data_IF_875918970258
#
_entry.id   IF_875918970258
#
_cell.length_a   1.000
_cell.length_b   1.000
_cell.length_c   1.000
_cell.angle_alpha   90.00
_cell.angle_beta   90.00
_cell.angle_gamma   90.00
#
_symmetry.space_group_name_H-M   'P 1'
#
loop_
_entity.id
_entity.type
_entity.pdbx_description
1 polymer ?
#
# COMPACT_ATOMS: atom_id res chain seq x y z
N UNK A 1 -3.52 0.00 -16.42
CA UNK A 1 -4.73 -1.10 -14.97
C UNK A 1 -4.10 -0.96 -13.96
N UNK A 2 -5.51 -0.87 -13.25
CA UNK A 2 -4.78 -0.36 -11.55
C UNK A 2 -4.81 -1.75 -11.16
N UNK A 3 -3.26 -2.36 -9.87
CA UNK A 3 -2.99 -2.70 -9.63
C UNK A 3 -3.37 -3.40 -8.15
N UNK A 4 -4.14 -3.86 -8.02
CA UNK A 4 -4.56 -4.79 -6.79
C UNK A 4 -3.86 -5.42 -5.86
N UNK A 5 -3.88 -4.67 -4.68
CA UNK A 5 -3.26 -5.43 -3.59
C UNK A 5 -4.11 -5.95 -2.65
N UNK A 6 -4.48 -6.83 -1.63
CA UNK A 6 -5.18 -7.32 -0.36
C UNK A 6 -4.25 -6.42 0.87
N UNK A 7 -4.43 -6.25 1.84
CA UNK A 7 -4.13 -5.75 2.89
C UNK A 7 -4.51 -7.18 4.01
N UNK A 8 -3.21 -7.66 4.36
CA UNK A 8 -3.41 -8.74 4.79
C UNK A 8 -3.73 -8.45 6.78
N UNK A 9 -3.80 -7.00 7.02
CA UNK A 9 -4.21 -6.94 8.04
C UNK A 9 -5.56 -7.05 8.53
N UNK A 10 -6.92 -7.55 7.21
CA UNK A 10 -7.84 -7.51 7.29
C UNK A 10 -8.25 -9.07 7.28
N UNK A 11 -7.48 -9.75 7.02
CA UNK A 11 -7.53 -10.89 6.62
C UNK A 11 -7.74 -12.18 7.97
N UNK A 12 -8.56 -12.91 8.16
CA UNK A 12 -8.20 -14.14 9.28
C UNK A 12 -6.62 -14.32 9.29
N UNK A 13 -6.49 -13.82 10.52
CA UNK A 13 -5.37 -13.59 10.90
C UNK A 13 -4.58 -14.88 11.60
N UNK A 14 -5.70 -15.87 11.92
CA UNK A 14 -5.90 -17.16 12.65
C UNK A 14 -5.70 -18.33 11.29
N UNK A 15 -5.67 -17.78 10.20
CA UNK A 15 -5.71 -18.88 9.11
C UNK A 15 -4.90 -18.16 7.53
N UNK A 16 -4.01 -17.23 7.94
CA UNK A 16 -3.34 -16.71 6.90
C UNK A 16 -2.60 -17.46 5.47
N UNK A 17 -1.90 -18.54 5.71
CA UNK A 17 -2.06 -19.08 4.72
C UNK A 17 -2.74 -19.39 3.39
N UNK A 18 -3.94 -19.94 4.35
CA UNK A 18 -4.87 -20.29 3.30
C UNK A 18 -5.81 -19.02 2.65
N UNK A 19 -5.38 -17.70 3.70
CA UNK A 19 -6.44 -15.93 2.93
C UNK A 19 -5.13 -16.08 1.65
N UNK A 20 -3.70 -16.26 1.89
CA UNK A 20 -2.57 -16.03 0.97
C UNK A 20 -2.68 -16.60 -0.68
N UNK A 21 -3.43 -18.01 0.10
CA UNK A 21 -3.43 -18.98 -1.10
C UNK A 21 -4.43 -18.50 -1.73
N UNK A 22 -5.51 -18.52 -1.29
CA UNK A 22 -6.79 -18.11 -2.58
C UNK A 22 -7.05 -16.88 -2.94
N UNK A 23 -5.97 -16.18 -2.11
CA UNK A 23 -5.71 -14.51 -2.72
C UNK A 23 -5.42 -14.47 -4.12
N UNK A 24 -4.01 -15.47 -3.89
CA UNK A 24 -3.01 -15.52 -4.70
C UNK A 24 -4.08 -16.22 -6.17
N UNK A 25 -4.39 -17.03 -5.89
CA UNK A 25 -5.54 -17.81 -7.14
C UNK A 25 -6.95 -17.38 -7.86
N UNK A 26 -7.01 -16.02 -7.03
CA UNK A 26 -7.78 -15.13 -7.42
C UNK A 26 -7.71 -14.03 -8.70
N UNK A 27 -5.55 -14.15 -8.23
CA UNK A 27 -5.31 -13.39 -9.21
C UNK A 27 -4.88 -11.64 -8.83
N UNK A 28 -4.66 -11.69 -7.51
CA UNK A 28 -4.19 -10.03 -6.86
C UNK A 28 -2.72 -9.70 -7.48
N UNK A 29 -2.43 -8.79 -7.81
CA UNK A 29 -1.08 -8.02 -7.96
C UNK A 29 0.18 -8.12 -7.45
N UNK A 30 -0.62 -7.96 -5.84
CA UNK A 30 0.65 -7.81 -4.99
C UNK A 30 -0.39 -8.22 -3.37
N UNK A 31 0.64 -8.30 -2.57
CA UNK A 31 0.21 -8.34 -1.26
C UNK A 31 0.71 -7.39 -0.20
N UNK A 32 -0.59 -6.56 0.60
CA UNK A 32 0.00 -5.24 1.38
C UNK A 32 0.41 -6.23 2.58
N UNK A 33 1.02 -5.53 3.28
CA UNK A 33 1.30 -6.20 4.63
C UNK A 33 1.84 -5.10 5.51
N UNK A 34 1.05 -4.68 6.19
CA UNK A 34 0.97 -3.39 7.23
C UNK A 34 1.40 -4.15 8.38
N UNK A 35 2.88 -3.55 8.64
CA UNK A 35 3.96 -3.66 10.03
C UNK A 35 3.54 -2.33 10.68
N UNK A 36 3.09 -3.01 11.93
CA UNK A 36 2.91 -1.46 13.37
C UNK A 36 3.72 -2.16 14.49
N UNK A 37 4.02 -1.35 15.36
CA UNK A 37 5.13 -1.45 16.35
C UNK A 37 4.46 -0.93 17.96
N UNK A 38 3.34 -0.41 17.49
CA UNK A 38 2.85 -0.15 18.77
C UNK A 38 3.41 1.92 19.58
N UNK A 39 4.52 2.12 18.61
CA UNK A 39 4.91 3.34 18.98
C UNK A 39 4.97 4.51 17.92
N UNK A 40 4.61 4.16 16.39
CA UNK A 40 3.91 5.23 15.30
C UNK A 40 2.73 5.19 15.09
N UNK A 41 2.09 3.69 15.66
CA UNK A 41 0.44 3.60 15.80
C UNK A 41 0.01 3.32 16.41
N UNK A 42 -0.82 3.22 17.74
CA UNK A 42 -1.51 2.71 18.64
C UNK A 42 -2.28 0.73 18.56
N UNK A 43 -1.34 0.04 17.20
CA UNK A 43 -1.30 -0.80 17.02
C UNK A 43 -0.42 -1.62 16.64
N UNK A 44 -0.66 -3.24 17.11
CA UNK A 44 0.44 -4.41 16.45
C UNK A 44 -0.25 -5.21 15.47
N UNK A 45 0.71 -5.34 14.82
CA UNK A 45 0.12 -6.55 13.84
C UNK A 45 1.46 -7.33 13.15
N UNK A 46 1.73 -7.40 12.13
CA UNK A 46 2.88 -8.69 11.67
C UNK A 46 4.38 -8.41 11.87
N UNK A 47 4.82 -9.28 11.62
CA UNK A 47 6.75 -9.39 12.46
C UNK A 47 7.40 -9.74 10.97
N UNK A 48 8.71 -9.48 10.77
CA UNK A 48 9.61 -10.16 9.82
C UNK A 48 9.44 -11.90 9.66
N UNK A 49 9.19 -12.71 10.75
CA UNK A 49 9.45 -13.71 10.99
C UNK A 49 8.24 -14.66 9.95
N UNK A 50 7.02 -13.87 10.23
CA UNK A 50 5.41 -14.38 10.07
C UNK A 50 5.46 -14.24 8.28
N UNK A 51 6.21 -12.14 7.75
CA UNK A 51 6.38 -12.65 6.38
C UNK A 51 7.42 -13.54 5.72
N UNK A 52 8.45 -14.07 6.39
CA UNK A 52 9.30 -14.76 5.77
C UNK A 52 8.19 -15.75 5.60
N UNK A 53 7.53 -16.81 6.67
CA UNK A 53 6.42 -18.17 6.64
C UNK A 53 5.66 -17.51 5.87
N UNK A 54 4.92 -16.41 4.78
CA UNK A 54 4.14 -16.05 4.03
C UNK A 54 4.58 -16.10 2.72
N UNK A 55 6.31 -15.90 2.96
CA UNK A 55 6.44 -16.10 1.57
C UNK A 55 7.02 -17.73 1.11
N UNK A 56 7.06 -18.23 1.79
CA UNK A 56 6.52 -20.04 1.30
C UNK A 56 5.51 -20.21 0.43
N UNK A 57 4.35 -19.50 0.72
CA UNK A 57 2.99 -19.51 0.07
C UNK A 57 2.69 -19.47 -1.36
N UNK A 58 3.36 -17.81 -1.74
CA UNK A 58 3.03 -17.32 -3.39
C UNK A 58 4.54 -16.58 -3.72
N UNK A 59 4.56 -16.34 -5.08
CA UNK A 59 5.55 -15.70 -5.57
C UNK A 59 4.84 -14.34 -6.09
N UNK A 60 4.18 -13.94 -5.31
CA UNK A 60 3.60 -12.33 -5.78
C UNK A 60 4.51 -11.32 -5.07
N UNK A 61 4.45 -10.33 -5.84
CA UNK A 61 5.44 -9.29 -4.75
C UNK A 61 4.67 -8.72 -3.32
N UNK A 62 5.42 -8.79 -2.50
CA UNK A 62 5.23 -8.35 -1.35
C UNK A 62 5.66 -6.82 -1.09
N UNK A 63 4.45 -6.25 -0.71
CA UNK A 63 4.78 -4.80 -0.61
C UNK A 63 4.58 -4.22 0.77
N UNK A 64 5.52 -3.91 1.94
CA UNK A 64 5.61 -4.31 3.39
C UNK A 64 5.43 -2.45 3.43
N UNK A 65 4.46 -2.39 3.99
CA UNK A 65 4.32 -0.58 4.56
C UNK A 65 4.29 -0.38 6.39
N UNK A 66 5.54 -0.19 6.62
CA UNK A 66 6.15 0.60 7.89
C UNK A 66 5.68 1.45 8.86
N UNK A 67 4.72 1.08 9.14
CA UNK A 67 4.20 1.80 10.23
C UNK A 67 4.59 1.71 11.68
N UNK A 68 5.94 1.91 11.36
CA UNK A 68 6.82 1.65 12.73
C UNK A 68 7.56 2.70 13.08
N UNK A 69 8.27 3.69 14.20
CA UNK A 69 8.91 4.24 14.74
C UNK A 69 10.82 3.99 14.23
N UNK A 70 11.43 4.49 13.60
CA UNK A 70 12.63 4.65 12.98
C UNK A 70 13.04 3.48 12.25
N UNK A 71 11.82 3.17 11.06
CA UNK A 71 12.34 2.11 9.84
C UNK A 71 13.63 1.90 9.39
N UNK A 72 14.93 2.98 9.35
CA UNK A 72 15.76 3.03 8.90
C UNK A 72 16.29 1.65 9.73
N UNK A 73 16.57 1.55 10.91
CA UNK A 73 17.13 0.63 11.81
C UNK A 73 16.38 -0.89 11.45
N UNK A 74 15.10 -1.26 11.30
CA UNK A 74 14.39 -2.40 10.73
C UNK A 74 14.43 -2.66 9.45
N UNK A 75 14.21 -1.85 8.07
CA UNK A 75 14.40 -2.30 6.32
C UNK A 75 14.90 -3.75 6.56
N UNK A 76 16.17 -4.07 7.13
CA UNK A 76 16.79 -4.77 6.19
C UNK A 76 16.43 -5.97 7.01
N UNK A 77 15.54 -6.43 8.43
CA UNK A 77 15.07 -6.97 8.52
C UNK A 77 13.53 -7.96 7.73
N UNK A 78 13.14 -6.93 6.88
CA UNK A 78 12.18 -6.78 6.09
C UNK A 78 12.61 -7.36 4.33
N UNK A 79 13.38 -6.72 3.91
CA UNK A 79 14.20 -7.38 3.01
C UNK A 79 14.61 -8.77 3.10
N UNK A 80 15.12 -9.41 4.06
CA UNK A 80 15.52 -10.47 4.16
C UNK A 80 14.37 -11.66 4.58
N UNK A 81 13.59 -11.12 5.26
CA UNK A 81 11.99 -11.94 5.35
C UNK A 81 11.46 -11.95 3.79
N UNK A 82 12.07 -11.50 2.66
CA UNK A 82 11.21 -11.63 1.44
C UNK A 82 10.37 -10.48 0.66
N UNK A 83 10.23 -9.46 1.23
CA UNK A 83 9.66 -8.14 0.88
C UNK A 83 10.24 -8.28 -0.63
N UNK A 84 9.44 -7.25 -1.30
CA UNK A 84 9.78 -6.75 -3.06
C UNK A 84 9.74 -5.73 -2.88
N UNK A 85 8.94 -4.97 -2.40
CA UNK A 85 8.16 -3.19 -1.81
C UNK A 85 8.18 -3.16 -0.39
N UNK A 86 8.91 -1.62 -0.08
CA UNK A 86 9.11 -1.57 1.52
C UNK A 86 8.45 -0.19 1.30
N UNK A 87 7.36 0.29 1.97
CA UNK A 87 7.37 1.85 1.88
C UNK A 87 7.37 2.17 3.25
N UNK A 88 7.61 3.68 3.79
CA UNK A 88 7.90 3.80 5.04
C UNK A 88 7.62 5.30 5.21
N UNK A 89 7.12 5.69 6.44
CA UNK A 89 6.22 6.93 6.66
C UNK A 89 7.46 8.40 6.57
N UNK A 90 7.40 9.47 5.70
CA UNK A 90 7.97 10.45 5.91
C UNK A 90 8.16 10.77 7.57
N UNK A 91 7.42 10.73 8.23
CA UNK A 91 6.65 11.05 9.21
C UNK A 91 7.43 10.34 10.65
N UNK A 92 8.12 8.75 10.36
CA UNK A 92 8.71 8.27 10.72
C UNK A 92 9.98 7.89 11.11
N UNK A 93 10.74 9.12 9.69
CA UNK A 93 12.33 8.70 9.97
C UNK A 93 12.90 9.90 9.54
N UNK A 94 14.22 10.26 10.38
CA UNK A 94 15.07 11.16 10.31
C UNK A 94 15.75 11.27 9.22
N UNK A 95 15.95 10.50 8.55
CA UNK A 95 17.30 10.18 7.13
C UNK A 95 16.43 9.20 5.97
N UNK A 96 14.78 10.51 5.77
CA UNK A 96 14.39 9.47 4.48
C UNK A 96 14.76 9.43 3.63
N UNK A 97 15.80 10.04 2.60
CA UNK A 97 16.77 9.48 1.49
C UNK A 97 17.35 8.68 1.67
N UNK A 98 18.18 8.83 2.54
CA UNK A 98 18.79 7.31 3.15
C UNK A 98 18.48 6.06 3.18
N UNK A 99 17.19 6.23 3.90
CA UNK A 99 16.27 4.69 4.13
C UNK A 99 15.80 4.25 2.74
N UNK A 100 15.30 5.41 1.60
CA UNK A 100 14.74 4.94 0.49
C UNK A 100 16.21 4.49 -0.64
N UNK A 101 17.13 5.00 -0.63
CA UNK A 101 18.39 4.24 -1.23
C UNK A 101 18.57 3.22 -0.91
N UNK A 102 18.57 3.41 0.42
CA UNK A 102 19.42 1.48 1.26
C UNK A 102 17.98 0.38 0.71
N UNK A 103 16.98 0.64 0.72
CA UNK A 103 15.88 -0.23 0.02
C UNK A 103 16.54 -0.47 -1.56
N UNK A 104 16.30 0.15 -2.42
CA UNK A 104 17.04 0.35 -4.19
C UNK A 104 18.64 -0.20 -3.87
N UNK A 105 19.36 -0.05 -3.10
CA UNK A 105 20.03 -0.35 -3.74
C UNK A 105 20.36 -2.36 -3.06
N UNK A 106 19.47 -2.71 -2.17
CA UNK A 106 19.01 -4.04 -2.67
C UNK A 106 18.10 -4.70 -3.40
N UNK A 107 18.08 -3.53 -4.27
CA UNK A 107 16.88 -4.31 -5.68
C UNK A 107 15.72 -4.05 -5.37
N UNK A 108 15.36 -3.51 -4.59
CA UNK A 108 13.75 -3.33 -3.72
C UNK A 108 12.79 -2.08 -4.31
N UNK A 109 11.53 -2.17 -4.50
CA UNK A 109 11.47 -0.53 -4.93
C UNK A 109 10.84 -0.06 -3.60
N UNK A 110 11.55 1.26 -3.67
CA UNK A 110 11.52 2.27 -2.73
C UNK A 110 10.35 3.04 -2.54
N UNK A 111 9.39 2.90 -1.85
CA UNK A 111 8.02 3.68 -1.26
C UNK A 111 8.15 4.79 -0.17
N UNK A 112 7.69 5.59 0.00
CA UNK A 112 7.25 6.68 0.89
C UNK A 112 5.72 6.75 0.79
N UNK A 113 5.22 6.55 2.51
CA UNK A 113 4.15 6.86 3.05
C UNK A 113 3.93 8.14 3.75
N UNK A 114 2.63 9.10 3.16
CA UNK A 114 2.26 10.27 3.76
C UNK A 114 0.91 9.99 4.49
N UNK A 115 1.12 10.66 5.57
CA UNK A 115 -0.32 10.63 6.28
C UNK A 115 -1.30 11.89 5.79
N UNK A 116 -2.74 11.60 6.07
CA UNK A 116 -3.46 12.61 5.82
C UNK A 116 -3.47 14.20 5.61
N UNK A 117 -2.52 14.72 6.78
CA UNK A 117 -2.18 15.71 7.09
C UNK A 117 -0.45 15.97 6.71
N UNK A 118 0.38 15.45 6.08
CA UNK A 118 1.54 15.73 5.77
C UNK A 118 1.54 16.17 4.74
N UNK A 119 2.15 17.63 3.95
CA UNK A 119 2.28 18.05 2.78
C UNK A 119 2.81 17.43 1.93
N UNK A 120 2.63 17.62 0.56
CA UNK A 120 3.04 16.97 -0.29
C UNK A 120 4.74 17.29 -0.72
N UNK A 121 5.39 18.89 -0.55
CA UNK A 121 6.65 19.60 -0.22
C UNK A 121 7.59 18.78 0.46
N UNK A 122 7.02 17.55 1.26
CA UNK A 122 8.27 16.37 2.13
C UNK A 122 8.43 15.52 0.65
N UNK A 123 8.21 15.57 -0.52
CA UNK A 123 8.14 14.73 -1.03
C UNK A 123 9.57 15.51 -2.33
N UNK A 124 9.87 17.09 -2.11
CA UNK A 124 10.51 17.92 -3.26
C UNK A 124 11.88 17.10 -3.25
N UNK A 125 12.63 16.68 -2.36
CA UNK A 125 14.19 16.23 -2.04
C UNK A 125 14.15 14.49 -2.34
N UNK A 126 13.40 13.86 -2.61
CA UNK A 126 13.23 12.14 -2.55
C UNK A 126 12.80 11.37 -3.95
N UNK A 127 12.17 12.50 -4.60
CA UNK A 127 11.28 12.05 -5.76
C UNK A 127 12.51 10.64 -6.87
N UNK A 128 14.15 11.66 -6.89
CA UNK A 128 14.81 10.64 -7.54
C UNK A 128 14.63 9.42 -7.06
N UNK A 129 14.64 9.17 -5.71
CA UNK A 129 14.84 7.84 -4.55
C UNK A 129 14.06 7.02 -4.71
N UNK A 130 12.61 7.30 -5.14
CA UNK A 130 11.24 7.16 -4.76
C UNK A 130 10.56 6.69 -6.43
N UNK A 131 10.75 5.06 -5.67
CA UNK A 131 9.43 4.11 -7.09
C UNK A 131 8.04 4.17 -6.67
N UNK A 132 7.38 4.46 -5.49
CA UNK A 132 6.09 4.91 -5.08
C UNK A 132 5.65 5.39 -4.21
N UNK A 133 4.48 5.99 -4.18
CA UNK A 133 4.12 7.01 -3.36
C UNK A 133 2.39 6.39 -2.57
N UNK A 134 2.56 5.94 -1.19
CA UNK A 134 1.77 5.43 -0.90
C UNK A 134 0.47 6.36 0.12
N UNK A 135 -0.11 7.33 -0.62
CA UNK A 135 -0.88 7.95 0.32
C UNK A 135 -2.11 7.42 1.12
N UNK A 136 -1.95 7.76 2.01
CA UNK A 136 -2.55 7.08 3.18
C UNK A 136 -4.10 8.34 3.30
N UNK A 137 -5.06 7.24 3.11
CA UNK A 137 -6.74 8.22 2.73
C UNK A 137 -7.64 8.00 4.00
N UNK A 138 -6.62 7.38 4.91
CA UNK A 138 -7.23 7.17 6.72
C UNK A 138 -5.88 7.83 7.36
N UNK A 139 -6.35 7.93 9.02
CA UNK A 139 -5.17 7.57 9.59
C UNK A 139 -4.51 6.75 9.67
N UNK A 140 -3.67 6.62 9.34
CA UNK A 140 -2.90 4.51 9.67
C UNK A 140 -3.14 3.67 11.41
N UNK A 141 -2.66 3.16 11.39
CA UNK A 141 -2.78 2.40 12.42
C UNK A 141 -4.55 0.80 12.70
N UNK A 142 -5.50 1.32 11.95
CA UNK A 142 -6.86 0.87 12.29
C UNK A 142 -7.72 0.28 10.93
N UNK A 143 -8.13 -0.67 10.49
CA UNK A 143 -8.87 -0.44 9.14
C UNK A 143 -10.53 -0.20 9.50
N UNK A 144 -11.22 -0.36 8.72
CA UNK A 144 -12.96 0.14 8.88
C UNK A 144 -12.81 1.95 9.04
N UNK A 145 -11.57 2.24 9.06
CA UNK A 145 -11.85 4.25 9.33
C UNK A 145 -12.97 4.56 8.33
N UNK A 146 -13.26 5.64 8.17
CA UNK A 146 -13.76 6.16 6.78
C UNK A 146 -12.46 7.51 6.34
N UNK A 147 -12.72 7.20 4.86
CA UNK A 147 -11.95 7.88 3.62
C UNK A 147 -11.82 9.70 4.26
N UNK A 148 -11.07 10.26 4.28
CA UNK A 148 -10.89 11.74 4.84
C UNK A 148 -10.77 12.06 3.38
N UNK A 149 -11.94 13.66 3.76
CA UNK A 149 -12.51 13.86 2.17
C UNK A 149 -11.28 14.42 1.31
N UNK A 150 -10.33 15.54 2.17
CA UNK A 150 -9.42 15.82 1.52
C UNK A 150 -8.47 15.37 0.86
N UNK A 151 -8.73 13.98 0.76
CA UNK A 151 -7.83 13.07 0.07
C UNK A 151 -7.70 13.20 -1.32
N UNK A 152 -8.93 13.34 -2.09
CA UNK A 152 -9.17 13.30 -2.98
C UNK A 152 -8.39 14.58 -3.78
N UNK A 153 -8.56 15.85 -3.20
CA UNK A 153 -7.48 16.83 -3.89
C UNK A 153 -5.97 16.94 -4.07
N UNK A 154 -5.81 15.87 -2.39
CA UNK A 154 -4.44 15.71 -2.13
C UNK A 154 -3.80 14.54 -3.31
N UNK A 155 -4.46 13.66 -3.73
CA UNK A 155 -4.21 12.79 -4.60
C UNK A 155 -4.05 13.25 -5.87
N UNK A 156 -4.92 14.19 -6.41
CA UNK A 156 -4.96 15.09 -7.61
C UNK A 156 -3.61 16.28 -7.88
N UNK A 157 -3.21 16.85 -6.52
CA UNK A 157 -2.10 17.39 -6.40
C UNK A 157 -0.59 16.10 -6.17
N UNK A 158 -0.61 15.10 -5.56
CA UNK A 158 0.34 14.54 -6.05
C UNK A 158 0.32 13.88 -7.20
N UNK A 159 -0.59 13.54 -8.29
CA UNK A 159 -0.36 13.30 -9.54
C UNK A 159 0.08 14.31 -10.45
N UNK A 160 -0.46 15.76 -10.17
CA UNK A 160 -0.15 16.39 -11.00
C UNK A 160 1.47 16.99 -10.67
N UNK A 161 1.69 17.20 -9.64
CA UNK A 161 3.01 16.91 -8.94
C UNK A 161 4.24 15.87 -10.03
N UNK A 162 3.95 14.66 -9.87
CA UNK A 162 4.29 13.83 -10.10
C UNK A 162 4.61 13.95 -11.82
N UNK A 163 3.54 14.27 -12.99
CA UNK A 163 3.20 14.49 -14.02
C UNK A 163 4.34 15.93 -14.29
N UNK A 164 4.80 16.63 -13.32
CA UNK A 164 5.57 17.85 -13.74
C UNK A 164 6.60 17.07 -13.13
N UNK A 165 7.25 16.13 -13.32
CA UNK A 165 8.32 15.87 -12.76
C UNK A 165 8.92 14.72 -14.13
N UNK A 166 10.35 14.65 -13.86
CA UNK A 166 11.41 14.01 -14.82
C UNK A 166 11.38 12.47 -14.54
N UNK A 167 10.14 12.01 -13.18
CA UNK A 167 10.45 10.84 -12.58
C UNK A 167 9.07 10.15 -12.81
N UNK A 168 9.45 8.63 -12.77
CA UNK A 168 8.27 7.97 -12.99
C UNK A 168 7.88 6.83 -12.11
N UNK A 169 6.80 7.44 -11.58
CA UNK A 169 6.71 7.50 -10.14
C UNK A 169 4.85 6.53 -9.85
N UNK A 170 4.81 5.36 -8.81
CA UNK A 170 3.65 5.08 -8.98
C UNK A 170 2.89 5.67 -7.85
N UNK A 171 1.62 5.44 -7.62
CA UNK A 171 0.55 6.21 -7.04
C UNK A 171 -0.34 5.11 -6.35
N UNK A 172 0.22 4.65 -4.93
CA UNK A 172 -0.60 3.54 -3.82
C UNK A 172 -1.42 4.24 -3.23
N UNK A 173 -3.07 4.04 -3.11
CA UNK A 173 -3.94 4.47 -2.25
C UNK A 173 -4.08 3.26 -1.13
N UNK A 174 -4.41 3.82 0.16
CA UNK A 174 -4.57 3.12 1.22
C UNK A 174 -5.70 3.49 2.14
N UNK A 175 -6.71 2.80 2.72
CA UNK A 175 -7.32 3.52 3.60
C UNK A 175 -8.70 3.67 2.88
N UNK A 176 -10.16 2.69 3.26
CA UNK A 176 -11.19 2.74 3.00
C UNK A 176 -11.42 2.71 1.30
N UNK A 177 -10.37 2.03 0.85
CA UNK A 177 -11.05 2.05 -0.90
C UNK A 177 -11.72 0.70 -1.05
N UNK A 178 -12.76 1.26 -1.75
CA UNK A 178 -14.16 0.63 -2.47
C UNK A 178 -15.05 1.17 -3.44
N UNK A 179 -15.80 0.27 -3.76
CA UNK A 179 -16.60 1.06 -4.50
C UNK A 179 -17.31 2.40 -4.88
N UNK A 180 -17.17 3.01 -3.65
CA UNK A 180 -17.67 4.50 -3.63
C UNK A 180 -16.81 5.05 -3.70
N UNK A 181 -15.05 4.79 -3.67
CA UNK A 181 -14.27 5.47 -3.68
C UNK A 181 -13.11 5.26 -4.85
N UNK A 182 -12.83 3.98 -5.56
CA UNK A 182 -12.66 3.82 -6.66
C UNK A 182 -12.57 4.57 -7.70
N UNK A 183 -13.84 4.64 -8.43
CA UNK A 183 -13.73 5.91 -9.37
C UNK A 183 -12.79 7.12 -9.09
N UNK A 184 -13.28 8.04 -7.76
CA UNK A 184 -12.59 9.03 -7.87
C UNK A 184 -10.85 8.95 -7.63
N UNK A 185 -10.65 7.81 -6.75
CA UNK A 185 -9.01 8.02 -6.53
C UNK A 185 -8.33 7.44 -7.96
N UNK A 186 -9.26 6.42 -8.65
CA UNK A 186 -8.55 6.15 -10.20
C UNK A 186 -8.48 7.64 -11.01
N UNK A 187 -9.15 8.06 -11.15
CA UNK A 187 -9.48 9.70 -12.10
C UNK A 187 -8.71 10.68 -11.51
N UNK A 188 -8.41 10.46 -9.79
CA UNK A 188 -7.09 11.33 -9.73
C UNK A 188 -5.91 10.76 -9.79
N UNK A 189 -5.45 9.65 -10.59
CA UNK A 189 -4.42 9.64 -10.73
C UNK A 189 -3.76 7.90 -10.05
N UNK A 190 -4.48 7.73 -9.27
CA UNK A 190 -4.05 5.99 -8.56
C UNK A 190 -4.14 5.01 -9.19
N UNK A 191 -2.56 3.93 -9.45
CA UNK A 191 -2.78 3.07 -10.44
C UNK A 191 -2.25 1.57 -9.42
N UNK A 192 -2.06 2.05 -7.79
CA UNK A 192 -2.18 0.88 -7.04
C UNK A 192 -3.37 1.12 -5.84
N UNK A 193 -4.20 -0.39 -6.02
CA UNK A 193 -5.14 0.13 -4.65
C UNK A 193 -4.94 -0.67 -3.82
N UNK A 194 -5.02 -1.15 -2.45
CA UNK A 194 -4.87 -1.36 -1.12
C UNK A 194 -6.32 -1.97 -1.18
N UNK A 195 -6.88 -3.14 -1.07
CA UNK A 195 -7.80 -3.65 -0.99
C UNK A 195 -7.99 -3.91 0.44
N UNK A 196 -9.15 -3.41 1.30
CA UNK A 196 -9.63 -3.76 3.06
C UNK A 196 -10.52 -4.59 3.39
N UNK A 197 -11.26 -3.94 4.60
CA UNK A 197 -12.50 -4.33 4.60
C UNK A 197 -14.07 -3.81 4.07
N UNK A 198 -13.61 -2.52 3.31
CA UNK A 198 -14.46 -1.82 2.17
C UNK A 198 -15.17 -2.40 1.44
N UNK A 199 -14.38 -3.73 0.37
CA UNK A 199 -14.74 -4.11 -0.81
C UNK A 199 -14.58 -5.46 -0.60
N UNK A 200 -13.08 -5.73 -0.35
CA UNK A 200 -12.13 -7.33 -0.43
C UNK A 200 -13.05 -8.41 0.83
N UNK A 201 -12.95 -7.96 2.31
CA UNK A 201 -12.70 -8.68 3.21
C UNK A 201 -14.00 -9.08 3.98
N UNK A 202 -15.30 -8.39 3.87
CA UNK A 202 -16.67 -7.92 4.40
C UNK A 202 -17.93 -9.30 3.67
N UNK A 203 -17.32 -9.81 2.97
CA UNK A 203 -18.27 -10.38 2.18
C UNK A 203 -18.27 -12.16 1.75
N UNK A 204 -19.41 -12.88 1.94
CA UNK A 204 -18.84 -14.33 1.93
C UNK A 204 -18.94 -14.67 0.84
N UNK A 205 -18.51 -13.88 -0.32
CA UNK A 205 -18.33 -14.18 -1.65
C UNK A 205 -16.81 -13.94 -1.68
N UNK A 206 -16.75 -15.73 -2.80
CA UNK A 206 -15.18 -15.96 -2.92
C UNK A 206 -14.40 -14.59 -3.47
N UNK A 207 -12.30 -14.76 -3.48
CA UNK A 207 -12.11 -14.03 -3.29
C UNK A 207 -11.92 -13.94 -5.03
N UNK A 208 -11.93 -15.03 -5.76
CA UNK A 208 -11.94 -15.15 -7.49
C UNK A 208 -12.98 -14.20 -7.80
N UNK A 209 -14.29 -14.19 -6.78
CA UNK A 209 -15.56 -13.43 -7.82
C UNK A 209 -15.45 -12.13 -7.73
N UNK A 210 -15.03 -12.04 -6.29
CA UNK A 210 -14.79 -10.41 -5.82
C UNK A 210 -13.82 -9.46 -6.56
N UNK A 211 -12.18 -10.16 -6.87
CA UNK A 211 -11.56 -9.47 -7.61
C UNK A 211 -11.78 -9.44 -9.04
N UNK A 212 -12.86 -9.98 -9.52
CA UNK A 212 -13.10 -10.35 -11.09
C UNK A 212 -14.28 -9.36 -11.00
N UNK A 213 -15.10 -9.31 -10.27
CA UNK A 213 -15.99 -7.79 -9.91
C UNK A 213 -15.47 -6.70 -10.01
N UNK A 214 -14.56 -6.63 -8.97
CA UNK A 214 -13.63 -4.73 -8.95
C UNK A 214 -12.91 -4.59 -10.10
N UNK A 215 -12.26 -5.66 -10.49
CA UNK A 215 -11.63 -5.51 -12.04
C UNK A 215 -12.47 -5.01 -12.66
N UNK A 216 -13.71 -5.71 -13.59
CA UNK A 216 -14.91 -5.03 -14.75
C UNK A 216 -15.03 -3.25 -13.56
N UNK A 217 -15.72 -3.70 -12.52
CA UNK A 217 -16.11 -2.39 -12.13
C UNK A 217 -15.05 -1.36 -12.70
N UNK A 218 -13.89 -1.15 -11.88
CA UNK A 218 -12.69 -0.70 -12.53
C UNK A 218 -12.67 -0.08 -14.01
N UNK A 219 -12.53 -1.14 -14.69
CA UNK A 219 -12.32 -0.85 -16.28
C UNK A 219 -13.56 -0.09 -16.81
N UNK A 220 -15.13 -0.80 -16.68
CA UNK A 220 -16.06 0.28 -16.73
C UNK A 220 -16.12 1.78 -16.51
N UNK A 221 -14.95 2.32 -15.32
CA UNK A 221 -14.74 3.69 -14.89
C UNK A 221 -13.91 4.18 -16.34
N UNK A 222 -13.06 3.73 -16.40
CA UNK A 222 -12.28 3.97 -18.37
C UNK A 222 -13.13 4.45 -19.32
N UNK A 223 -13.92 3.87 -19.30
CA UNK A 223 -15.10 3.97 -20.59
C UNK A 223 -15.75 4.95 -20.88
N UNK A 224 -15.95 5.56 -20.11
CA UNK A 224 -16.77 6.79 -19.26
C UNK A 224 -16.22 8.28 -19.50
N UNK A 225 -15.26 8.29 -19.60
CA UNK A 225 -13.78 9.37 -20.12
C UNK A 225 -13.77 9.45 -21.84
#
# INVERSE_FOLDING_TARGET
MALLGPSLMCADMGNLKEEVLRLDEAGVDFFHLDVMDGSFVPNFTMGPDLIRKLREYTDKPFDVHLMIQNPEDHVSLFIDAGANMISVHVESTKHLQRCLQSIRDRGLKAGVALNPSTPLATLEYVLDVTDYITLMTVNPGFAGQKFVPLMNQKLKNLHSLIENSDYTIDIQVDGNIGYHTIPEVINNGANMLVLGTSCLFKNEVPFQESIKTIRNFIDRQKIQI
#
